data_IF_129714842392
#
_entry.id   IF_129714842392
#
_cell.length_a   1.000
_cell.length_b   1.000
_cell.length_c   1.000
_cell.angle_alpha   90.00
_cell.angle_beta   90.00
_cell.angle_gamma   90.00
#
_symmetry.space_group_name_H-M   'P 1'
#
loop_
_entity.id
_entity.type
_entity.pdbx_description
1 polymer ?
#
# COMPACT_ATOMS: atom_id res chain seq x y z
N UNK A 1 55.71 -23.07 -5.56
CA UNK A 1 54.79 -22.04 -4.25
C UNK A 1 54.84 -20.34 -4.75
N UNK A 2 53.86 -19.72 -5.25
CA UNK A 2 52.17 -19.73 -4.64
C UNK A 2 52.01 -18.47 -6.07
N UNK A 3 51.46 -19.11 -6.46
CA UNK A 3 49.21 -19.00 -6.34
C UNK A 3 49.04 -17.00 -6.45
N UNK A 4 48.71 -16.68 -7.76
CA UNK A 4 47.82 -15.38 -7.44
C UNK A 4 46.72 -15.64 -6.70
N UNK A 5 46.30 -15.21 -5.56
CA UNK A 5 45.04 -15.32 -5.10
C UNK A 5 44.34 -13.83 -4.90
N UNK A 6 44.03 -13.51 -5.90
CA UNK A 6 43.02 -12.55 -6.38
C UNK A 6 41.79 -12.63 -5.25
N UNK A 7 41.71 -11.31 -4.13
CA UNK A 7 41.06 -11.49 -3.58
C UNK A 7 40.06 -10.93 -3.73
N UNK A 8 38.84 -11.04 -3.95
CA UNK A 8 37.77 -10.83 -5.03
C UNK A 8 36.61 -10.68 -3.83
N UNK A 9 36.95 -9.25 -3.29
CA UNK A 9 36.05 -8.40 -2.45
C UNK A 9 34.74 -8.59 -3.01
N UNK A 10 34.02 -9.91 -2.11
CA UNK A 10 32.68 -9.69 -2.04
C UNK A 10 32.24 -8.29 -1.62
N UNK A 11 31.41 -7.76 -2.49
CA UNK A 11 31.11 -6.25 -2.04
C UNK A 11 29.56 -7.14 -1.40
N UNK A 12 29.23 -7.15 -0.31
CA UNK A 12 27.67 -7.30 0.23
C UNK A 12 27.46 -5.65 0.08
N UNK A 13 26.52 -5.55 -0.79
CA UNK A 13 25.77 -4.90 -0.90
C UNK A 13 24.52 -4.68 0.05
N UNK A 14 24.83 -4.31 1.30
CA UNK A 14 24.07 -4.62 2.82
C UNK A 14 22.86 -3.98 2.19
N UNK A 15 21.57 -4.70 1.98
CA UNK A 15 20.66 -4.03 1.60
C UNK A 15 19.88 -3.88 3.51
N UNK A 16 20.15 -3.01 3.86
CA UNK A 16 19.31 -2.27 5.12
C UNK A 16 18.31 -2.18 4.74
N UNK A 17 17.63 -3.43 5.27
CA UNK A 17 16.01 -4.14 4.95
C UNK A 17 15.26 -2.83 5.59
N UNK A 18 14.04 -3.09 4.86
CA UNK A 18 13.04 -1.79 5.08
C UNK A 18 12.98 -2.18 6.52
N UNK A 19 13.27 -3.39 7.22
CA UNK A 19 12.33 -3.83 8.05
C UNK A 19 13.69 -2.68 9.59
N UNK A 20 14.95 -2.39 9.08
CA UNK A 20 15.91 -1.78 9.93
C UNK A 20 15.36 -0.55 10.10
N UNK A 21 14.95 0.56 9.53
CA UNK A 21 14.59 1.53 9.37
C UNK A 21 13.01 1.71 10.22
N UNK A 22 12.27 0.60 10.28
CA UNK A 22 11.01 0.75 10.81
C UNK A 22 11.44 0.63 12.34
N UNK A 23 12.11 -0.71 12.84
CA UNK A 23 12.56 -0.99 13.93
C UNK A 23 13.29 0.47 14.36
N UNK A 24 14.19 1.21 13.82
CA UNK A 24 15.18 2.26 14.10
C UNK A 24 14.12 3.26 14.44
N UNK A 25 12.58 3.86 13.81
CA UNK A 25 11.92 4.40 14.17
C UNK A 25 11.09 4.23 15.12
N UNK A 26 10.78 3.03 15.84
CA UNK A 26 10.01 2.53 16.50
C UNK A 26 10.85 2.92 18.04
N UNK A 27 12.01 2.37 18.21
CA UNK A 27 13.17 2.61 19.08
C UNK A 27 13.09 3.74 19.14
N UNK A 28 13.26 4.52 18.58
CA UNK A 28 13.18 6.58 18.43
C UNK A 28 12.24 6.94 19.13
N UNK A 29 10.84 6.10 18.94
CA UNK A 29 9.84 7.23 19.25
C UNK A 29 9.25 6.22 20.86
N UNK A 30 10.09 4.86 20.96
CA UNK A 30 9.80 4.52 22.24
C UNK A 30 10.82 5.96 23.43
N UNK A 31 11.93 5.74 23.25
CA UNK A 31 12.68 6.62 23.74
C UNK A 31 12.24 7.94 24.16
N UNK A 32 11.95 8.45 22.85
CA UNK A 32 10.97 10.35 23.20
C UNK A 32 9.67 9.69 23.91
N UNK A 33 8.71 9.05 23.99
CA UNK A 33 8.08 8.66 24.76
C UNK A 33 8.20 8.70 26.09
N UNK A 34 9.14 8.00 26.16
CA UNK A 34 9.92 7.71 27.73
C UNK A 34 10.29 8.43 28.50
N UNK A 35 11.09 9.34 27.47
CA UNK A 35 11.89 11.04 28.02
C UNK A 35 10.62 11.70 28.48
N UNK A 36 9.80 11.60 27.53
CA UNK A 36 8.47 12.61 27.73
C UNK A 36 7.85 12.24 28.87
N UNK A 37 7.47 10.82 29.48
CA UNK A 37 6.79 10.47 30.77
C UNK A 37 7.96 10.88 32.00
N UNK A 38 9.38 10.57 31.92
CA UNK A 38 9.57 10.89 32.72
C UNK A 38 10.01 12.53 33.03
N UNK A 39 9.89 13.17 32.37
CA UNK A 39 10.12 14.71 32.11
C UNK A 39 9.01 15.17 33.02
N UNK A 40 7.13 14.87 32.17
CA UNK A 40 6.08 15.18 32.95
C UNK A 40 6.57 14.66 34.70
N UNK A 41 6.71 12.93 35.26
CA UNK A 41 7.18 12.99 36.52
C UNK A 41 7.45 13.95 37.31
N UNK A 42 8.97 14.17 37.22
CA UNK A 42 9.47 15.58 36.93
C UNK A 42 9.19 16.78 37.18
N UNK A 43 8.25 17.15 36.32
CA UNK A 43 7.63 18.32 36.59
C UNK A 43 6.78 18.05 37.40
N UNK A 44 6.08 17.48 37.74
CA UNK A 44 4.71 17.11 39.21
C UNK A 44 5.57 17.03 39.84
N UNK A 45 6.47 16.65 40.57
CA UNK A 45 7.66 16.67 41.85
C UNK A 45 8.24 17.17 41.78
N UNK A 46 8.61 18.86 41.31
CA UNK A 46 9.40 19.64 40.99
C UNK A 46 10.19 20.10 42.40
N UNK A 47 11.53 20.72 42.23
CA UNK A 47 12.78 21.02 43.11
C UNK A 47 13.57 21.85 42.48
N UNK A 48 13.87 22.75 43.43
CA UNK A 48 14.98 23.81 42.43
C UNK A 48 16.55 22.57 42.74
N UNK A 49 16.41 21.70 42.75
CA UNK A 49 17.88 20.49 43.13
C UNK A 49 17.53 19.57 41.78
N UNK A 50 16.45 19.75 41.21
CA UNK A 50 16.33 19.06 39.97
C UNK A 50 16.14 19.58 38.81
N UNK A 51 16.37 20.78 38.54
CA UNK A 51 16.06 22.10 37.65
C UNK A 51 17.13 21.64 36.58
N UNK A 52 18.74 20.73 37.11
CA UNK A 52 19.38 20.49 35.90
C UNK A 52 19.37 19.40 34.89
N UNK A 53 18.70 18.22 35.89
CA UNK A 53 17.97 17.11 35.33
C UNK A 53 17.05 17.14 34.45
N UNK A 54 16.33 18.26 35.01
CA UNK A 54 15.13 18.74 33.79
C UNK A 54 15.28 19.15 33.11
N UNK A 55 16.28 20.44 32.61
CA UNK A 55 16.95 20.80 31.46
C UNK A 55 17.20 19.88 30.53
N UNK A 56 18.27 19.06 31.36
CA UNK A 56 18.63 17.68 30.29
C UNK A 56 17.75 16.87 29.49
N UNK A 57 16.35 16.52 30.55
CA UNK A 57 15.63 16.20 29.94
C UNK A 57 15.10 16.81 28.87
N UNK A 58 14.77 18.01 28.82
CA UNK A 58 14.31 19.35 27.41
C UNK A 58 14.87 19.05 26.49
N UNK A 59 16.39 19.12 26.77
CA UNK A 59 17.37 19.20 25.92
C UNK A 59 17.26 17.61 24.69
N UNK A 60 17.24 16.70 25.92
CA UNK A 60 16.84 15.42 25.14
C UNK A 60 15.58 15.43 23.90
N UNK A 61 14.68 15.63 24.86
CA UNK A 61 13.39 16.01 24.48
C UNK A 61 13.37 16.69 22.89
N UNK A 62 14.09 17.69 23.16
CA UNK A 62 14.04 18.47 21.71
C UNK A 62 15.25 17.65 20.77
N UNK A 63 16.03 17.29 20.75
CA UNK A 63 17.15 16.46 20.11
C UNK A 63 16.53 15.05 19.57
N UNK A 64 14.72 14.46 20.56
CA UNK A 64 13.98 13.62 19.84
C UNK A 64 13.22 13.81 18.87
N UNK A 65 12.60 15.11 18.49
CA UNK A 65 12.01 16.12 17.46
C UNK A 65 12.71 16.19 16.37
N UNK A 66 14.07 16.49 16.57
CA UNK A 66 14.88 16.66 15.43
C UNK A 66 15.53 15.38 14.76
N UNK A 67 15.94 14.13 15.21
CA UNK A 67 16.26 13.31 14.88
C UNK A 67 14.87 12.41 13.94
N UNK A 68 13.32 12.54 14.62
CA UNK A 68 11.97 11.96 14.23
C UNK A 68 12.05 13.15 12.64
N UNK A 69 12.20 14.38 12.72
CA UNK A 69 11.77 15.13 11.75
C UNK A 69 13.48 14.64 10.36
N UNK A 70 14.21 14.30 11.03
CA UNK A 70 15.48 14.25 9.99
C UNK A 70 15.22 12.90 9.45
N UNK A 71 14.51 11.94 10.21
CA UNK A 71 14.32 10.73 9.40
C UNK A 71 12.65 10.39 8.68
N UNK A 72 11.86 11.43 8.60
CA UNK A 72 10.96 11.81 8.25
C UNK A 72 10.83 11.38 6.42
N UNK A 73 12.15 11.30 5.90
CA UNK A 73 11.85 11.23 4.39
C UNK A 73 12.39 9.95 4.27
N UNK A 74 12.65 9.11 4.98
CA UNK A 74 12.83 7.57 4.98
C UNK A 74 11.43 7.02 4.75
N UNK A 75 10.68 7.42 5.22
CA UNK A 75 9.23 7.15 4.57
C UNK A 75 8.38 7.41 3.84
N UNK A 76 8.95 8.58 2.59
CA UNK A 76 7.84 8.79 1.67
C UNK A 76 7.39 7.77 0.65
N UNK A 77 7.82 6.94 0.55
CA UNK A 77 7.43 5.53 0.05
C UNK A 77 6.33 5.25 0.61
N UNK A 78 6.01 5.35 2.04
CA UNK A 78 4.81 4.63 2.40
C UNK A 78 3.99 5.62 2.80
N UNK A 79 2.34 4.85 1.89
CA UNK A 79 1.06 5.77 2.03
C UNK A 79 0.75 5.56 2.83
N UNK A 80 0.05 6.01 3.75
CA UNK A 80 -0.60 5.91 4.83
C UNK A 80 -2.44 6.44 4.43
N UNK A 81 -3.55 5.49 4.86
CA UNK A 81 -4.53 6.10 4.16
C UNK A 81 -5.38 7.40 5.09
N UNK A 82 -5.76 8.45 4.92
CA UNK A 82 -6.62 9.23 5.52
C UNK A 82 -7.42 8.33 6.91
N UNK A 83 -8.44 7.55 5.93
CA UNK A 83 -9.31 6.90 6.46
C UNK A 83 -8.69 6.22 8.19
N UNK A 84 -7.38 5.91 7.81
CA UNK A 84 -7.07 5.09 9.25
C UNK A 84 -6.82 5.91 10.40
N UNK A 85 -6.73 7.39 10.15
CA UNK A 85 -6.54 8.82 10.98
C UNK A 85 -7.45 8.24 12.12
N UNK A 86 -8.99 8.21 11.20
CA UNK A 86 -10.54 8.43 12.19
C UNK A 86 -10.58 7.20 12.71
N UNK A 87 -9.77 6.33 12.56
CA UNK A 87 -9.25 4.93 13.55
C UNK A 87 -8.57 5.11 14.61
N UNK A 88 -7.20 5.59 14.09
CA UNK A 88 -6.49 6.15 15.72
C UNK A 88 -7.58 7.03 16.75
N UNK A 89 -7.37 7.80 15.90
CA UNK A 89 -8.17 8.89 16.77
C UNK A 89 -9.49 8.47 17.86
N UNK A 90 -10.24 7.80 17.49
CA UNK A 90 -11.03 6.79 18.15
C UNK A 90 -10.55 5.94 19.07
N UNK A 91 -9.17 6.11 18.87
CA UNK A 91 -8.42 4.92 20.29
C UNK A 91 -8.73 2.96 19.26
N UNK A 92 -9.26 2.57 17.89
CA UNK A 92 -9.69 1.83 18.04
C UNK A 92 -8.26 1.11 17.08
N UNK A 93 -8.05 -0.16 16.84
CA UNK A 93 -6.70 -0.50 16.51
C UNK A 93 -6.53 -0.49 14.83
N UNK A 94 -5.53 -0.38 14.47
CA UNK A 94 -5.25 -0.08 12.87
C UNK A 94 -5.63 -1.17 11.76
N UNK A 95 -5.71 -2.87 12.58
CA UNK A 95 -6.17 -3.66 12.32
C UNK A 95 -7.70 -4.20 11.36
N UNK A 96 -8.79 -3.43 12.56
CA UNK A 96 -9.73 -3.23 11.83
C UNK A 96 -10.08 -2.82 10.64
N UNK A 97 -9.79 -1.27 10.26
CA UNK A 97 -9.29 -1.44 9.37
C UNK A 97 -9.03 -1.54 8.17
N UNK A 98 -8.45 -2.95 8.00
CA UNK A 98 -7.75 -3.34 7.07
C UNK A 98 -8.64 -4.59 6.68
N UNK A 99 -9.46 -4.83 8.02
CA UNK A 99 -9.97 -6.34 8.02
C UNK A 99 -11.44 -5.40 7.21
N UNK A 100 -12.04 -4.48 7.58
CA UNK A 100 -13.09 -4.10 6.78
C UNK A 100 -13.02 -3.67 5.57
N UNK A 101 -11.74 -2.97 5.31
CA UNK A 101 -11.58 -2.65 3.77
C UNK A 101 -11.20 -4.31 2.81
N UNK A 102 -10.63 -5.12 3.39
CA UNK A 102 -10.92 -6.72 3.01
C UNK A 102 -12.34 -6.92 2.70
N UNK A 103 -13.18 -7.13 3.71
CA UNK A 103 -14.68 -7.38 3.62
C UNK A 103 -15.08 -6.72 2.54
N UNK A 104 -15.35 -5.29 2.56
CA UNK A 104 -15.66 -4.25 1.70
C UNK A 104 -15.47 -4.70 0.18
N UNK A 105 -14.10 -4.90 0.34
CA UNK A 105 -13.51 -5.20 -1.07
C UNK A 105 -14.22 -6.92 -1.69
N UNK A 106 -14.42 -7.88 -0.75
CA UNK A 106 -14.96 -9.01 -1.25
C UNK A 106 -16.34 -9.05 -1.75
N UNK A 107 -17.08 -8.64 -0.67
CA UNK A 107 -18.45 -8.02 -0.92
C UNK A 107 -18.65 -7.54 -2.18
N UNK A 108 -17.73 -6.41 -2.47
CA UNK A 108 -18.13 -5.51 -3.94
C UNK A 108 -17.53 -6.29 -5.34
N UNK A 109 -16.73 -7.65 -4.89
CA UNK A 109 -15.74 -8.64 -6.06
C UNK A 109 -17.46 -9.37 -6.56
N UNK A 110 -18.38 -9.73 -4.90
CA UNK A 110 -19.08 -11.03 -5.28
C UNK A 110 -20.10 -10.40 -6.11
N UNK A 111 -20.34 -8.84 -5.50
CA UNK A 111 -21.59 -8.08 -6.15
C UNK A 111 -21.13 -7.57 -7.48
N UNK A 112 -20.17 -7.28 -8.30
CA UNK A 112 -19.96 -7.22 -9.81
C UNK A 112 -19.90 -8.41 -10.63
N UNK A 113 -19.46 -9.99 -9.85
CA UNK A 113 -19.49 -10.87 -10.43
C UNK A 113 -20.53 -11.71 -10.97
N UNK A 114 -22.05 -11.02 -10.07
CA UNK A 114 -23.12 -11.39 -9.46
C UNK A 114 -23.85 -10.77 -11.35
N UNK A 115 -23.17 -9.62 -10.87
CA UNK A 115 -23.76 -8.52 -12.28
C UNK A 115 -23.37 -9.32 -13.60
N UNK A 116 -22.48 -9.35 -13.48
CA UNK A 116 -21.46 -9.79 -14.53
C UNK A 116 -22.53 -11.18 -15.90
N UNK A 117 -22.67 -12.13 -14.22
CA UNK A 117 -23.44 -13.06 -14.93
C UNK A 117 -25.16 -12.93 -14.95
N UNK A 118 -25.21 -11.94 -14.41
CA UNK A 118 -26.77 -11.84 -14.95
C UNK A 118 -26.85 -10.87 -16.00
N UNK A 119 -25.88 -10.03 -16.65
CA UNK A 119 -25.64 -9.54 -17.86
C UNK A 119 -25.18 -10.57 -18.98
N UNK A 120 -24.42 -11.91 -18.96
CA UNK A 120 -24.48 -12.86 -19.64
C UNK A 120 -25.61 -13.79 -20.05
N UNK A 121 -26.17 -14.24 -18.66
CA UNK A 121 -27.49 -14.44 -18.79
C UNK A 121 -28.40 -13.74 -19.64
N UNK A 122 -29.13 -12.44 -19.57
CA UNK A 122 -29.72 -11.78 -20.09
C UNK A 122 -29.18 -11.29 -21.74
N UNK A 123 -27.66 -11.56 -21.80
CA UNK A 123 -27.77 -11.34 -23.44
C UNK A 123 -27.87 -13.08 -24.13
N UNK A 124 -27.55 -13.65 -23.36
CA UNK A 124 -27.64 -15.57 -24.10
C UNK A 124 -29.65 -15.13 -24.08
N UNK A 125 -30.36 -14.92 -23.53
CA UNK A 125 -31.68 -15.25 -23.43
C UNK A 125 -32.25 -14.11 -24.54
N UNK A 126 -31.61 -13.03 -24.18
CA UNK A 126 -31.95 -11.75 -25.61
C UNK A 126 -31.55 -12.15 -27.25
N UNK A 127 -30.19 -12.61 -27.10
CA UNK A 127 -30.24 -13.79 -28.49
C UNK A 127 -30.88 -14.74 -28.55
N UNK A 128 -31.45 -15.43 -27.78
CA UNK A 128 -32.38 -16.78 -27.89
C UNK A 128 -33.82 -15.89 -29.07
N UNK A 129 -34.34 -15.13 -27.98
CA UNK A 129 -35.49 -14.68 -28.91
C UNK A 129 -35.41 -13.97 -29.96
N UNK A 130 -34.44 -13.14 -30.23
CA UNK A 130 -33.99 -12.26 -31.15
C UNK A 130 -33.71 -13.25 -32.55
N UNK A 131 -33.31 -14.73 -31.85
CA UNK A 131 -32.88 -15.82 -33.01
C UNK A 131 -34.33 -16.51 -33.69
N UNK A 132 -35.32 -16.28 -32.31
CA UNK A 132 -36.38 -16.94 -33.03
C UNK A 132 -37.39 -15.56 -33.95
N UNK A 133 -37.53 -14.71 -33.02
CA UNK A 133 -38.17 -13.76 -33.84
C UNK A 133 -37.78 -13.06 -35.18
N UNK A 134 -36.24 -12.75 -35.13
CA UNK A 134 -35.57 -12.04 -36.49
C UNK A 134 -34.68 -13.00 -36.66
N UNK A 135 -34.59 -14.26 -37.29
CA UNK A 135 -33.56 -15.15 -37.46
C UNK A 135 -32.02 -14.30 -38.32
N UNK A 136 -32.71 -13.77 -39.72
CA UNK A 136 -32.12 -13.31 -40.39
C UNK A 136 -30.68 -11.76 -40.05
N UNK A 137 -31.97 -10.68 -39.28
CA UNK A 137 -31.37 -10.23 -38.31
C UNK A 137 -30.04 -10.27 -37.27
N UNK A 138 -30.53 -11.31 -36.87
CA UNK A 138 -29.41 -12.07 -35.45
C UNK A 138 -28.89 -12.55 -35.92
N UNK A 139 -28.88 -13.16 -37.29
CA UNK A 139 -27.34 -13.87 -37.64
C UNK A 139 -26.15 -12.65 -38.21
N UNK A 140 -26.85 -11.57 -38.99
CA UNK A 140 -26.06 -10.35 -39.10
C UNK A 140 -25.45 -9.65 -38.07
N UNK A 141 -26.10 -9.46 -37.08
CA UNK A 141 -25.43 -8.85 -36.05
C UNK A 141 -24.41 -9.59 -35.12
N UNK A 142 -24.15 -11.21 -35.07
CA UNK A 142 -23.53 -12.18 -34.76
C UNK A 142 -22.46 -11.91 -35.66
N UNK A 143 -22.24 -11.90 -36.77
CA UNK A 143 -21.33 -11.71 -37.60
C UNK A 143 -20.79 -10.61 -37.47
N UNK A 144 -21.19 -9.24 -37.78
CA UNK A 144 -20.78 -8.26 -37.38
C UNK A 144 -19.94 -7.52 -36.06
N UNK A 145 -20.19 -8.86 -35.16
CA UNK A 145 -19.75 -8.64 -33.89
C UNK A 145 -18.41 -9.30 -33.40
N UNK A 146 -18.82 -10.71 -34.17
CA UNK A 146 -17.26 -11.37 -34.03
C UNK A 146 -16.24 -10.82 -34.86
N UNK A 147 -16.90 -10.54 -36.02
CA UNK A 147 -14.98 -9.73 -36.50
C UNK A 147 -15.16 -8.48 -36.57
N UNK A 148 -15.81 -7.50 -35.40
CA UNK A 148 -15.43 -6.28 -34.42
C UNK A 148 -15.07 -6.92 -32.95
N UNK A 149 -15.33 -7.73 -32.53
CA UNK A 149 -14.28 -8.79 -31.18
C UNK A 149 -12.87 -8.94 -31.70
N UNK A 150 -12.99 -9.65 -32.54
CA UNK A 150 -11.74 -10.57 -33.34
C UNK A 150 -10.83 -8.96 -33.63
N UNK A 151 -11.17 -8.01 -34.58
CA UNK A 151 -10.21 -6.98 -34.48
C UNK A 151 -9.80 -5.91 -33.18
N UNK A 152 -10.53 -5.79 -32.52
CA UNK A 152 -10.33 -5.43 -31.07
C UNK A 152 -9.27 -6.23 -30.41
N UNK A 153 -9.41 -7.57 -30.35
CA UNK A 153 -8.23 -8.79 -29.82
C UNK A 153 -6.98 -8.58 -30.65
N UNK A 154 -7.17 -8.09 -32.11
CA UNK A 154 -5.70 -8.15 -32.92
C UNK A 154 -4.99 -6.49 -32.62
N UNK A 155 -5.88 -5.53 -32.51
CA UNK A 155 -5.23 -4.30 -32.22
C UNK A 155 -4.63 -4.02 -30.80
N UNK A 156 -5.51 -4.57 -29.57
CA UNK A 156 -4.86 -4.76 -27.85
C UNK A 156 -3.32 -5.30 -27.94
N UNK A 157 -3.47 -6.63 -28.89
CA UNK A 157 -1.92 -7.48 -29.03
C UNK A 157 -1.28 -6.99 -30.08
N UNK A 158 -1.47 -6.00 -30.64
CA UNK A 158 -0.41 -5.06 -31.58
C UNK A 158 0.29 -3.83 -30.81
N UNK A 159 -0.92 -3.24 -29.80
CA UNK A 159 -0.95 -2.15 -28.58
C UNK A 159 0.43 -2.98 -27.81
N UNK A 160 0.09 -3.97 -27.38
CA UNK A 160 1.13 -4.95 -26.32
C UNK A 160 2.59 -4.69 -26.68
N UNK A 161 2.18 -5.24 -27.98
CA UNK A 161 3.83 -5.44 -28.87
C UNK A 161 4.49 -4.29 -29.08
N UNK A 162 3.90 -2.93 -29.14
CA UNK A 162 4.44 -1.85 -29.77
C UNK A 162 5.20 -1.12 -28.04
N UNK A 163 4.61 -1.62 -27.16
CA UNK A 163 4.69 -1.15 -25.65
C UNK A 163 6.02 -1.59 -25.35
N UNK A 164 6.53 -3.39 -25.55
CA UNK A 164 7.26 -3.88 -25.17
C UNK A 164 8.90 -3.95 -25.81
N UNK A 165 8.37 -3.07 -27.08
CA UNK A 165 9.49 -2.65 -27.70
C UNK A 165 10.58 -0.68 -27.00
N UNK A 166 9.97 -0.58 -26.42
CA UNK A 166 10.10 0.93 -25.78
C UNK A 166 11.19 0.80 -24.80
N UNK A 167 11.22 -0.77 -23.98
CA UNK A 167 12.34 -0.69 -23.04
C UNK A 167 13.81 -0.75 -23.52
#
# INVERSE_FOLDING_TARGET
MEGDAQQKSSSSRKETTSEDKFDRLERTLEQFQENARIMGSMAADFTTRSQDQFNQKIHTFISGLQQMDAMKHEFDEVKVPLELMEVLDRGETPFLYSKEILEKTQLKNEEVNGKIEMYRKFRASLLKHMGEEMPGDTVKYLTTRKESEAAKQVMQNAAAAMSSQKE
#
